data_IF_916852792492
#
_entry.id   IF_916852792492
#
_cell.length_a   1.000
_cell.length_b   1.000
_cell.length_c   1.000
_cell.angle_alpha   90.00
_cell.angle_beta   90.00
_cell.angle_gamma   90.00
#
_symmetry.space_group_name_H-M   'P 1'
#
loop_
_entity.id
_entity.type
_entity.pdbx_description
1 polymer ?
#
# COMPACT_ATOMS: atom_id res chain seq x y z
N UNK A 1 7.22 -46.41 24.43
CA UNK A 1 7.69 -46.00 22.80
C UNK A 1 6.13 -45.60 22.54
N UNK A 2 5.36 -45.41 23.21
CA UNK A 2 4.40 -44.54 22.69
C UNK A 2 4.45 -43.16 22.57
N UNK A 3 4.95 -42.35 23.19
CA UNK A 3 4.54 -40.79 23.87
C UNK A 3 5.85 -39.74 22.88
N UNK A 4 6.94 -40.73 22.83
CA UNK A 4 7.98 -40.06 21.55
C UNK A 4 7.36 -39.56 20.07
N UNK A 5 6.24 -40.45 19.95
CA UNK A 5 5.41 -40.70 18.37
C UNK A 5 4.52 -39.62 18.39
N UNK A 6 3.55 -39.38 19.85
CA UNK A 6 3.26 -38.09 19.73
C UNK A 6 3.33 -36.59 19.87
N UNK A 7 4.75 -36.12 20.50
CA UNK A 7 5.64 -35.28 20.59
C UNK A 7 6.10 -34.61 18.98
N UNK A 8 6.84 -36.30 18.40
CA UNK A 8 7.14 -35.61 16.97
C UNK A 8 5.96 -35.12 15.77
N UNK A 9 5.11 -35.78 16.18
CA UNK A 9 3.95 -35.20 15.17
C UNK A 9 3.19 -34.40 15.37
N UNK A 10 3.38 -33.39 17.11
CA UNK A 10 2.88 -31.58 17.22
C UNK A 10 3.92 -31.17 17.18
N UNK A 11 5.02 -31.44 16.74
CA UNK A 11 6.29 -30.42 16.13
C UNK A 11 6.46 -30.14 14.88
N UNK A 12 5.88 -31.19 13.97
CA UNK A 12 6.14 -31.40 12.84
C UNK A 12 4.60 -30.23 12.48
N UNK A 13 3.59 -30.25 13.20
CA UNK A 13 2.71 -29.45 12.89
C UNK A 13 2.65 -27.84 12.95
N UNK A 14 3.49 -27.77 14.37
CA UNK A 14 3.80 -25.95 14.38
C UNK A 14 4.74 -25.75 13.47
N UNK A 15 5.73 -26.66 12.37
CA UNK A 15 6.06 -26.14 11.44
C UNK A 15 5.59 -25.23 10.46
N UNK A 16 4.70 -26.10 9.60
CA UNK A 16 3.65 -25.25 8.76
C UNK A 16 2.60 -23.77 9.18
N UNK A 17 2.69 -23.70 9.63
CA UNK A 17 1.84 -22.39 10.21
C UNK A 17 2.72 -21.13 9.90
N UNK A 18 3.91 -21.25 10.03
CA UNK A 18 4.87 -20.22 10.07
C UNK A 18 5.45 -19.14 8.64
N UNK A 19 4.66 -19.53 7.51
CA UNK A 19 5.44 -18.98 6.61
C UNK A 19 4.53 -17.82 5.86
N UNK A 20 4.41 -16.88 7.01
CA UNK A 20 4.36 -15.69 6.53
C UNK A 20 5.06 -14.92 6.56
N UNK A 21 6.23 -15.13 5.46
CA UNK A 21 7.44 -14.03 5.36
C UNK A 21 6.21 -12.81 4.86
N UNK A 22 7.30 -11.57 5.68
CA UNK A 22 6.81 -10.54 5.09
C UNK A 22 7.31 -9.79 3.47
N UNK A 23 6.87 -8.84 3.07
CA UNK A 23 6.83 -8.69 1.83
C UNK A 23 8.24 -8.09 1.28
N UNK A 24 9.10 -7.49 2.63
CA UNK A 24 10.21 -6.89 2.92
C UNK A 24 11.01 -7.84 2.95
N UNK A 25 10.87 -8.92 3.61
CA UNK A 25 11.31 -10.12 3.64
C UNK A 25 12.07 -10.84 2.58
N UNK A 26 10.89 -11.02 2.04
CA UNK A 26 10.74 -11.54 0.53
C UNK A 26 12.04 -10.64 -0.69
N UNK A 27 11.89 -9.41 0.19
CA UNK A 27 12.76 -8.85 -0.84
C UNK A 27 14.17 -8.47 -0.37
N UNK A 28 14.63 -9.18 0.86
CA UNK A 28 15.74 -9.03 0.97
C UNK A 28 16.46 -10.01 0.80
N UNK A 29 15.80 -11.12 0.91
CA UNK A 29 16.44 -12.24 0.55
C UNK A 29 16.35 -12.76 -0.59
N UNK A 30 15.53 -11.74 -2.07
CA UNK A 30 16.34 -12.48 -3.34
C UNK A 30 17.13 -11.32 -3.59
N UNK A 31 17.26 -10.27 -2.60
CA UNK A 31 18.64 -9.51 -2.93
C UNK A 31 19.31 -9.25 -2.02
N UNK A 32 20.13 -10.31 -2.02
CA UNK A 32 21.06 -10.47 -0.63
C UNK A 32 22.57 -9.47 -0.74
N UNK A 33 22.69 -9.45 -1.94
CA UNK A 33 24.39 -8.65 -2.36
C UNK A 33 23.74 -6.75 -2.07
N UNK A 34 22.61 -6.75 -2.60
CA UNK A 34 22.05 -5.10 -2.04
C UNK A 34 22.21 -4.98 -0.98
N UNK A 35 21.06 -6.08 0.16
CA UNK A 35 21.68 -5.64 1.54
C UNK A 35 22.88 -5.37 1.69
N UNK A 36 23.48 -6.24 1.91
CA UNK A 36 24.91 -6.96 1.88
C UNK A 36 25.87 -5.10 1.91
N UNK A 37 25.53 -4.51 1.17
CA UNK A 37 26.31 -3.71 -0.05
C UNK A 37 25.58 -2.42 0.84
N UNK A 38 25.06 -2.04 1.56
CA UNK A 38 24.61 -0.89 2.62
C UNK A 38 25.03 -0.59 3.47
N UNK A 39 24.84 0.00 4.52
CA UNK A 39 25.74 0.27 5.63
C UNK A 39 24.96 0.03 6.88
N UNK A 40 25.27 -0.08 7.81
CA UNK A 40 24.88 -0.99 9.20
C UNK A 40 23.20 -0.22 9.26
N UNK A 41 23.45 1.15 9.53
CA UNK A 41 22.34 1.39 9.88
C UNK A 41 21.61 1.39 8.82
N UNK A 42 21.08 1.45 7.73
CA UNK A 42 20.43 1.75 6.65
C UNK A 42 20.42 0.17 6.73
N UNK A 43 20.61 -1.22 6.76
CA UNK A 43 20.34 -2.15 6.64
C UNK A 43 18.99 -2.57 8.10
N UNK A 44 19.22 -1.68 9.01
CA UNK A 44 18.42 -1.77 9.91
C UNK A 44 17.06 -0.69 10.08
N UNK A 45 17.25 0.04 9.09
CA UNK A 45 16.14 1.02 8.66
C UNK A 45 15.10 0.27 7.68
N UNK A 46 16.24 -0.56 6.95
CA UNK A 46 15.48 -1.84 5.86
C UNK A 46 14.93 -2.61 6.37
N UNK A 47 14.91 -3.49 7.41
CA UNK A 47 14.48 -4.19 8.30
C UNK A 47 12.81 -3.58 8.98
N UNK A 48 13.16 -2.58 9.35
CA UNK A 48 11.80 -2.00 10.01
C UNK A 48 11.21 -1.62 9.03
N UNK A 49 11.25 -1.71 7.83
CA UNK A 49 11.17 -0.73 6.86
C UNK A 49 10.97 0.89 6.82
N UNK A 50 11.72 1.60 7.06
CA UNK A 50 12.10 2.78 6.76
C UNK A 50 12.78 3.12 6.27
N UNK A 51 13.25 4.66 6.09
CA UNK A 51 13.87 5.05 5.21
C UNK A 51 14.38 6.43 6.28
N UNK A 52 15.52 7.00 5.13
CA UNK A 52 16.12 8.07 5.78
C UNK A 52 16.71 8.77 4.28
N UNK A 53 17.00 10.47 4.89
CA UNK A 53 17.88 11.41 3.97
C UNK A 53 19.17 10.53 3.46
N UNK A 54 20.06 10.77 2.70
CA UNK A 54 20.85 9.73 1.84
C UNK A 54 21.03 8.61 2.09
N UNK A 55 19.71 7.87 1.46
CA UNK A 55 19.81 6.58 1.37
C UNK A 55 19.89 6.09 0.64
N UNK A 56 20.35 5.16 -0.12
CA UNK A 56 20.53 5.07 -1.89
C UNK A 56 18.93 4.42 -2.34
N UNK A 57 18.78 4.76 -3.38
CA UNK A 57 17.65 4.00 -4.16
C UNK A 57 17.25 2.68 -4.02
N UNK A 58 18.55 2.10 -4.21
CA UNK A 58 18.39 0.70 -3.77
C UNK A 58 17.87 0.22 -2.25
N UNK A 59 18.59 0.92 -1.60
CA UNK A 59 18.03 0.78 -0.29
C UNK A 59 16.63 1.13 0.07
N UNK A 60 15.97 2.06 -0.72
CA UNK A 60 14.62 2.87 -0.29
C UNK A 60 13.87 1.63 -1.26
N UNK A 61 14.19 0.76 -2.25
CA UNK A 61 13.42 -0.44 -3.19
C UNK A 61 13.40 -1.29 -2.29
N UNK A 62 14.48 -2.17 -1.80
CA UNK A 62 14.48 -2.93 -0.16
C UNK A 62 14.02 -2.66 0.72
N UNK A 63 12.84 -1.44 1.44
CA UNK A 63 12.22 -0.73 2.10
C UNK A 63 10.69 -0.90 1.55
N UNK A 64 10.63 -0.42 0.59
CA UNK A 64 9.46 -0.21 -0.03
C UNK A 64 8.77 -1.27 -1.10
N UNK A 65 9.88 -1.49 -1.83
CA UNK A 65 9.61 -2.07 -3.36
C UNK A 65 9.66 -1.50 -4.63
N UNK A 66 9.32 -1.60 -5.98
CA UNK A 66 8.78 -0.67 -7.00
C UNK A 66 8.13 0.23 -6.67
N UNK A 67 7.79 1.35 -6.80
CA UNK A 67 7.27 2.34 -6.95
C UNK A 67 5.93 2.35 -8.09
N UNK A 68 4.70 2.51 -7.59
CA UNK A 68 3.47 2.91 -8.85
C UNK A 68 3.91 3.70 -10.00
N UNK A 69 4.67 4.66 -9.47
CA UNK A 69 4.78 5.75 -10.51
C UNK A 69 6.67 6.59 -10.32
N UNK A 70 7.00 6.77 -11.46
CA UNK A 70 8.66 7.42 -11.42
C UNK A 70 8.22 8.71 -12.21
N UNK A 71 8.24 9.93 -11.61
CA UNK A 71 8.59 11.20 -12.30
C UNK A 71 10.15 12.08 -12.67
N UNK A 72 10.63 11.90 -13.69
CA UNK A 72 12.10 12.69 -13.86
C UNK A 72 11.89 13.77 -14.34
N UNK A 73 12.38 14.61 -13.71
CA UNK A 73 12.64 16.24 -14.04
C UNK A 73 14.00 16.90 -13.77
N UNK A 74 14.07 18.23 -14.21
CA UNK A 74 15.37 18.93 -13.35
C UNK A 74 14.50 20.18 -12.37
N UNK A 75 14.97 20.93 -11.55
CA UNK A 75 15.12 21.63 -10.40
C UNK A 75 16.23 22.45 -10.62
N UNK A 76 16.15 24.02 -10.75
CA UNK A 76 17.33 24.56 -11.14
C UNK A 76 18.10 23.67 -11.49
N UNK A 77 18.37 23.22 -12.38
CA UNK A 77 19.45 22.95 -13.71
C UNK A 77 19.80 21.59 -13.29
N UNK A 78 19.38 21.08 -11.75
CA UNK A 78 19.74 19.85 -11.00
C UNK A 78 18.72 18.76 -11.28
N UNK A 79 19.45 17.22 -12.26
CA UNK A 79 18.51 16.49 -12.18
C UNK A 79 17.51 15.78 -11.02
N UNK A 80 16.45 15.84 -10.82
CA UNK A 80 15.34 14.95 -10.32
C UNK A 80 14.83 13.99 -10.90
N UNK A 81 14.59 12.89 -9.34
CA UNK A 81 13.94 11.78 -9.67
C UNK A 81 12.78 11.33 -8.64
N UNK A 82 11.67 11.36 -8.92
CA UNK A 82 10.90 11.36 -7.53
C UNK A 82 9.93 10.08 -7.73
N UNK A 83 9.65 9.14 -6.43
CA UNK A 83 9.38 7.99 -6.41
C UNK A 83 7.45 7.96 -5.97
N UNK A 84 6.70 7.97 -6.27
CA UNK A 84 5.10 7.83 -5.33
C UNK A 84 5.01 5.94 -5.35
N UNK A 85 4.29 6.10 -4.34
CA UNK A 85 3.74 5.02 -3.61
C UNK A 85 1.96 5.14 -3.13
N UNK A 86 1.57 4.24 -3.99
CA UNK A 86 -0.11 4.43 -3.80
C UNK A 86 -0.65 3.62 -2.84
N UNK A 87 -1.41 4.16 -1.91
CA UNK A 87 -2.59 2.89 -0.91
C UNK A 87 -3.44 3.37 -1.60
N UNK A 88 -4.54 2.29 -0.93
CA UNK A 88 -5.59 2.78 -0.94
C UNK A 88 -6.48 2.39 0.12
N UNK A 89 -7.76 3.21 0.72
CA UNK A 89 -8.34 3.58 2.09
C UNK A 89 -9.49 3.19 1.39
N UNK A 90 -10.03 2.34 2.95
CA UNK A 90 -11.78 2.29 2.78
C UNK A 90 -12.45 3.63 2.70
N UNK A 91 -13.26 3.79 2.34
CA UNK A 91 -14.64 5.05 2.36
C UNK A 91 -15.37 4.67 2.52
N UNK A 92 -16.88 4.18 3.83
CA UNK A 92 -17.65 3.78 4.23
C UNK A 92 -18.70 5.20 3.49
N UNK A 93 -20.01 4.91 2.61
CA UNK A 93 -20.56 5.54 2.19
C UNK A 93 -22.20 4.89 3.07
N UNK A 94 -22.55 6.12 3.30
CA UNK A 94 -23.66 5.41 3.91
C UNK A 94 -25.18 6.08 3.21
N UNK A 95 -25.84 4.85 2.12
CA UNK A 95 -26.97 5.44 1.13
C UNK A 95 -27.92 5.00 2.06
N UNK A 96 -28.36 6.25 3.06
CA UNK A 96 -29.74 5.89 3.97
C UNK A 96 -30.19 7.51 3.41
N UNK A 97 -30.62 7.54 1.82
CA UNK A 97 -31.28 8.26 1.00
C UNK A 97 -33.12 8.20 1.78
N UNK A 98 -33.42 8.81 2.13
CA UNK A 98 -35.16 8.83 1.75
C UNK A 98 -35.25 9.00 0.58
N UNK A 99 -35.42 8.21 -0.31
CA UNK A 99 -35.81 8.32 -1.36
C UNK A 99 -37.56 8.13 -0.92
N UNK A 100 -38.24 9.03 -0.64
CA UNK A 100 -40.06 8.61 -0.04
C UNK A 100 -40.38 10.38 -0.52
N UNK A 101 -40.88 10.21 -1.52
CA UNK A 101 -41.58 11.41 -1.97
C UNK A 101 -40.96 12.83 -3.27
N UNK A 102 -41.91 11.92 -4.10
CA UNK A 102 -42.26 13.46 -5.04
C UNK A 102 -41.40 14.72 -4.54
N UNK A 103 -40.90 15.04 -5.72
CA UNK A 103 -40.69 16.77 -6.00
C UNK A 103 -39.60 16.93 -5.81
N UNK A 104 -39.04 18.14 -6.35
CA UNK A 104 -38.07 19.19 -6.50
C UNK A 104 -36.60 18.73 -7.07
N UNK A 105 -36.67 19.60 -8.41
CA UNK A 105 -35.00 19.90 -8.94
C UNK A 105 -34.39 21.14 -8.13
N UNK A 106 -33.19 20.64 -7.84
CA UNK A 106 -31.93 21.45 -7.78
C UNK A 106 -30.62 20.78 -7.12
N UNK A 107 -29.91 21.04 -7.69
CA UNK A 107 -28.50 20.92 -7.83
C UNK A 107 -27.67 19.92 -6.90
N UNK A 108 -27.15 19.17 -7.90
CA UNK A 108 -25.31 19.76 -7.96
C UNK A 108 -24.85 19.00 -8.99
N UNK A 109 -24.19 19.76 -10.07
CA UNK A 109 -23.50 19.59 -11.28
C UNK A 109 -22.37 18.96 -11.10
N UNK A 110 -21.99 17.48 -10.64
CA UNK A 110 -20.39 16.94 -10.46
C UNK A 110 -20.37 15.89 -10.59
N UNK A 111 -19.58 14.97 -11.75
CA UNK A 111 -18.75 14.30 -11.86
C UNK A 111 -19.78 12.72 -12.23
N UNK A 112 -19.74 12.65 -13.26
CA UNK A 112 -20.16 11.42 -14.19
C UNK A 112 -19.34 10.42 -13.91
N UNK A 113 -19.03 10.07 -12.93
CA UNK A 113 -18.07 8.87 -12.74
C UNK A 113 -18.47 7.65 -12.68
N UNK A 114 -18.17 6.57 -13.64
CA UNK A 114 -19.01 5.02 -13.73
C UNK A 114 -18.46 4.11 -13.33
N UNK A 115 -19.27 4.46 -11.72
CA UNK A 115 -18.75 3.20 -10.73
C UNK A 115 -19.61 2.65 -11.01
N UNK A 116 -18.60 0.81 -11.24
CA UNK A 116 -19.01 -0.23 -11.12
C UNK A 116 -19.82 -0.76 -10.21
N UNK A 117 -21.17 -0.32 -9.55
CA UNK A 117 -22.38 -0.25 -8.66
C UNK A 117 -23.44 -0.78 -9.12
N UNK A 118 -23.36 -2.14 -9.10
CA UNK A 118 -25.12 -2.89 -9.25
C UNK A 118 -26.28 -2.16 -8.67
N UNK A 119 -26.37 -0.33 -8.98
CA UNK A 119 -27.32 0.03 -8.19
C UNK A 119 -28.43 0.06 -9.47
N UNK A 120 -28.88 -1.19 -9.43
CA UNK A 120 -30.11 -1.16 -10.44
C UNK A 120 -31.39 -1.19 -10.07
N UNK A 121 -32.57 -0.93 -10.06
CA UNK A 121 -34.07 -1.58 -9.54
C UNK A 121 -34.19 -3.10 -10.04
N UNK A 122 -33.32 -3.60 -9.40
CA UNK A 122 -33.24 -4.95 -9.67
C UNK A 122 -32.04 -5.78 -8.42
N UNK A 123 -31.65 -4.85 -7.55
CA UNK A 123 -30.94 -5.73 -6.15
C UNK A 123 -31.80 -6.01 -5.06
N UNK A 124 -31.58 -7.55 -4.90
CA UNK A 124 -32.32 -8.36 -4.31
C UNK A 124 -32.05 -7.80 -2.64
N UNK A 125 -32.06 -6.98 -1.97
CA UNK A 125 -31.25 -6.29 -1.05
C UNK A 125 -32.22 -4.83 -0.70
N UNK A 126 -33.11 -5.19 -0.65
CA UNK A 126 -34.42 -3.83 -0.18
C UNK A 126 -33.61 -2.46 -0.32
N UNK A 127 -33.73 -2.07 -1.68
CA UNK A 127 -33.93 -0.39 -2.33
C UNK A 127 -32.94 0.20 -1.48
N UNK A 128 -31.25 0.15 -1.86
CA UNK A 128 -30.49 1.26 -1.67
C UNK A 128 -30.50 1.57 -0.27
N UNK A 129 -30.44 0.66 0.75
CA UNK A 129 -30.37 1.23 2.16
C UNK A 129 -29.03 0.16 2.61
N UNK A 130 -27.55 0.52 2.17
CA UNK A 130 -26.40 -0.14 3.01
C UNK A 130 -25.90 0.40 2.86
N UNK A 131 -24.64 0.10 3.34
CA UNK A 131 -23.35 0.76 3.81
C UNK A 131 -22.57 0.26 2.67
N UNK A 132 -22.12 1.00 2.02
CA UNK A 132 -21.35 0.49 0.78
C UNK A 132 -19.73 0.74 1.19
N UNK A 133 -18.84 -0.04 0.81
CA UNK A 133 -17.46 0.50 0.97
C UNK A 133 -16.49 0.58 -0.16
N UNK A 134 -15.95 1.80 -0.53
CA UNK A 134 -15.38 1.97 -2.07
C UNK A 134 -13.42 2.22 -1.49
N UNK A 135 -13.10 1.71 -2.27
CA UNK A 135 -11.65 2.00 -1.98
C UNK A 135 -11.84 3.16 -2.77
N UNK A 136 -10.46 4.51 -2.46
CA UNK A 136 -9.93 5.43 -2.78
C UNK A 136 -8.73 5.45 -2.77
N UNK A 137 -7.87 5.31 -3.80
CA UNK A 137 -6.57 5.87 -4.34
C UNK A 137 -5.72 6.75 -3.48
N UNK A 138 -5.01 6.83 -2.68
CA UNK A 138 -3.98 7.45 -2.15
C UNK A 138 -2.28 7.67 -1.78
N UNK A 139 -1.63 8.98 -1.88
CA UNK A 139 -0.34 9.01 -1.69
C UNK A 139 0.24 8.12 -0.62
N UNK A 140 0.57 7.25 -0.29
CA UNK A 140 1.13 6.19 0.92
C UNK A 140 2.54 6.50 1.57
N UNK A 141 3.14 7.01 0.44
CA UNK A 141 4.81 7.81 0.23
C UNK A 141 5.03 8.21 -1.08
N UNK A 142 6.47 9.35 -0.62
CA UNK A 142 6.70 10.06 -1.78
C UNK A 142 8.26 9.79 -1.44
N UNK A 143 9.43 9.58 -2.18
CA UNK A 143 10.71 9.69 -2.12
C UNK A 143 11.23 10.36 -3.48
N UNK A 144 12.19 11.92 -3.61
CA UNK A 144 13.01 12.43 -4.11
C UNK A 144 14.16 12.00 -4.16
N UNK A 145 14.43 11.71 -5.04
CA UNK A 145 16.54 11.67 -5.36
C UNK A 145 17.07 12.88 -6.19
N UNK A 146 18.29 12.64 -5.41
CA UNK A 146 18.91 13.96 -6.06
C UNK A 146 20.42 12.36 -6.38
N UNK A 147 20.13 12.22 -7.68
CA UNK A 147 21.75 11.42 -8.68
C UNK A 147 20.70 10.00 -7.88
N UNK A 148 22.20 9.19 -6.96
CA UNK A 148 21.44 7.97 -6.66
C UNK A 148 21.37 8.11 -4.21
N UNK A 149 20.69 9.47 -4.23
CA UNK A 149 20.56 9.66 -2.73
C UNK A 149 19.21 10.38 -2.29
N UNK A 150 18.42 9.55 -1.28
CA UNK A 150 17.46 11.00 -0.58
C UNK A 150 17.62 11.80 -0.24
N UNK A 151 16.81 12.75 -0.87
CA UNK A 151 16.61 14.17 -0.75
C UNK A 151 15.63 14.85 0.23
N UNK A 152 14.25 14.10 -0.29
CA UNK A 152 13.47 14.24 0.86
C UNK A 152 12.41 12.99 0.85
N UNK A 153 11.48 12.88 1.78
CA UNK A 153 10.66 12.33 1.57
C UNK A 153 9.39 12.48 2.36
N UNK A 154 8.42 11.88 2.26
CA UNK A 154 7.10 11.94 2.56
C UNK A 154 6.31 10.57 3.43
N UNK A 155 6.18 9.98 4.28
CA UNK A 155 5.33 8.99 4.48
C UNK A 155 3.93 9.11 5.18
N UNK A 156 2.90 8.26 4.77
CA UNK A 156 1.36 8.38 5.18
C UNK A 156 0.55 9.30 4.41
N UNK A 157 -0.86 9.24 4.61
CA UNK A 157 -1.38 9.57 3.44
C UNK A 157 -1.66 11.11 3.05
N UNK A 158 -1.19 11.91 1.86
CA UNK A 158 -0.81 12.90 1.43
C UNK A 158 -1.96 13.53 0.58
#
# INVERSE_FOLDING_TARGET
MSTSCRLLLGALLTVLISSCVSPRERRIANNPQIYQSLSTSDQLLVQQGRIREGMTKEGVFLSYGRPDSVAVGKQKGVSLEKWTYMGSQPVYANTFGMSMGWGGYRGYRGYRGLGYGYCGPWDPYWGNMGTTVMYVPYKAATVTFRGNRVTEYLTGPQ
#
